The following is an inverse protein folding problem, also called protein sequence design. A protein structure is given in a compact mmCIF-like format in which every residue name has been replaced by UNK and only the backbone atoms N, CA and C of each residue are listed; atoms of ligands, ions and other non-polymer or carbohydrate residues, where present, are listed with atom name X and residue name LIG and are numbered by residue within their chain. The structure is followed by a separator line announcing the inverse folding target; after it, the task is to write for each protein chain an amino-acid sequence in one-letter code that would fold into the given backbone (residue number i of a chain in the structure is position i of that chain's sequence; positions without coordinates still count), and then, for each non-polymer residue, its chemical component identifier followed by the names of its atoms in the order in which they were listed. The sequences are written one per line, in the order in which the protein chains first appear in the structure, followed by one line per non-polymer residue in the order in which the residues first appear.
data_IF_245109524837
#
_entry.id   IF_245109524837
#
_cell.length_a   1.000
_cell.length_b   1.000
_cell.length_c   1.000
_cell.angle_alpha   90.00
_cell.angle_beta   90.00
_cell.angle_gamma   90.00
#
_symmetry.space_group_name_H-M   'P 1'
#
loop_
_entity.id
_entity.type
_entity.pdbx_description
1 polymer ?
#
# COMPACT_ATOMS: atom_id res chain seq x y z
N UNK A 1 5.05 55.81 -25.65
CA UNK A 1 5.15 54.81 -26.03
C UNK A 1 4.92 53.74 -24.73
N UNK A 2 4.79 53.92 -23.59
CA UNK A 2 4.30 53.44 -22.22
C UNK A 2 2.51 53.48 -21.66
N UNK A 3 1.64 54.17 -22.67
CA UNK A 3 0.49 54.31 -22.40
C UNK A 3 0.19 53.06 -23.90
N UNK A 4 0.77 53.07 -24.87
CA UNK A 4 0.47 52.49 -25.81
C UNK A 4 0.64 50.63 -25.33
N UNK A 5 2.03 50.10 -24.82
CA UNK A 5 1.97 49.06 -23.95
C UNK A 5 1.07 48.83 -23.06
N UNK A 6 0.42 50.08 -22.38
CA UNK A 6 -0.78 49.89 -21.70
C UNK A 6 -1.56 49.59 -21.84
N UNK A 7 -1.89 50.23 -22.84
CA UNK A 7 -3.36 50.12 -23.33
C UNK A 7 -3.60 48.13 -24.64
N UNK A 8 -2.04 48.29 -25.17
CA UNK A 8 -2.00 46.58 -25.88
C UNK A 8 -2.18 45.74 -24.82
N UNK A 9 -1.82 45.88 -23.92
CA UNK A 9 -1.60 44.73 -22.49
C UNK A 9 -2.95 44.69 -22.47
N UNK A 10 -3.98 45.68 -21.56
CA UNK A 10 -4.82 45.98 -21.12
C UNK A 10 -6.26 45.36 -22.25
N UNK A 11 -6.01 45.58 -23.46
CA UNK A 11 -6.81 45.02 -24.86
C UNK A 11 -7.02 43.34 -25.04
N UNK A 12 -5.44 42.86 -24.58
CA UNK A 12 -5.04 41.85 -24.70
C UNK A 12 -5.86 40.95 -23.30
N UNK A 13 -5.35 41.82 -22.33
CA UNK A 13 -6.35 40.95 -21.20
C UNK A 13 -8.16 41.14 -21.04
N UNK A 14 -8.88 42.66 -21.86
CA UNK A 14 -10.34 42.35 -22.18
C UNK A 14 -10.68 41.51 -23.31
N UNK A 15 -9.39 41.11 -24.24
CA UNK A 15 -9.98 40.38 -25.08
C UNK A 15 -9.73 38.57 -25.04
N UNK A 16 -9.21 38.68 -23.99
CA UNK A 16 -8.85 37.10 -23.17
C UNK A 16 -10.99 36.87 -23.03
N UNK A 17 -11.21 36.16 -24.13
CA UNK A 17 -12.57 35.73 -24.46
C UNK A 17 -12.98 34.74 -22.73
N UNK A 18 -14.09 35.54 -22.42
CA UNK A 18 -15.13 35.32 -21.31
C UNK A 18 -15.05 33.58 -21.64
N UNK A 19 -15.31 33.04 -23.06
CA UNK A 19 -15.79 31.68 -23.76
C UNK A 19 -15.10 30.60 -22.82
N UNK A 20 -13.25 30.80 -22.66
CA UNK A 20 -13.34 29.59 -22.51
C UNK A 20 -13.18 29.07 -20.77
N UNK A 21 -13.51 30.30 -19.86
CA UNK A 21 -14.12 29.38 -18.94
C UNK A 21 -15.51 28.99 -19.12
N UNK A 22 -16.69 29.57 -19.86
CA UNK A 22 -18.03 29.18 -19.96
C UNK A 22 -17.48 27.38 -20.64
N UNK A 23 -16.75 27.12 -21.26
CA UNK A 23 -16.47 26.00 -21.77
C UNK A 23 -15.72 25.38 -21.12
N UNK A 24 -14.96 25.49 -20.22
CA UNK A 24 -14.40 24.90 -19.07
C UNK A 24 -15.26 24.02 -18.09
N UNK A 25 -16.40 24.97 -17.53
CA UNK A 25 -17.51 24.75 -16.98
C UNK A 25 -18.78 23.85 -17.71
N UNK A 26 -18.66 23.53 -19.18
CA UNK A 26 -20.18 23.25 -19.89
C UNK A 26 -19.05 21.53 -19.74
N UNK A 27 -17.84 21.65 -19.93
CA UNK A 27 -16.68 20.17 -19.87
C UNK A 27 -17.36 19.39 -18.35
N UNK A 28 -17.11 20.41 -17.56
CA UNK A 28 -16.94 19.77 -16.02
C UNK A 28 -18.66 18.84 -16.09
N UNK A 29 -19.50 19.95 -16.18
CA UNK A 29 -20.94 19.20 -16.56
C UNK A 29 -21.15 18.40 -17.26
N UNK A 30 -21.01 17.88 -18.70
CA UNK A 30 -20.90 16.68 -19.48
C UNK A 30 -20.13 15.60 -18.58
N UNK A 31 -19.24 15.84 -18.93
CA UNK A 31 -18.42 14.86 -17.46
C UNK A 31 -18.84 14.05 -16.59
N UNK A 32 -19.96 15.15 -15.28
CA UNK A 32 -20.38 14.88 -14.20
C UNK A 32 -22.09 13.68 -14.69
N UNK A 33 -22.34 14.39 -15.58
CA UNK A 33 -23.71 13.75 -16.56
C UNK A 33 -23.10 12.65 -16.80
N UNK A 34 -22.27 12.46 -17.97
CA UNK A 34 -21.61 10.72 -18.38
C UNK A 34 -21.55 9.93 -17.33
N UNK A 35 -20.74 10.67 -16.03
CA UNK A 35 -20.75 9.68 -14.79
C UNK A 35 -21.58 8.82 -14.33
N UNK A 36 -22.58 10.32 -14.04
CA UNK A 36 -24.11 9.82 -13.67
C UNK A 36 -24.69 8.65 -14.32
N UNK A 37 -24.18 8.82 -15.52
CA UNK A 37 -25.70 8.40 -16.66
C UNK A 37 -24.35 6.38 -17.05
N UNK A 38 -23.39 6.02 -15.75
CA UNK A 38 -22.50 5.13 -15.97
C UNK A 38 -21.72 5.30 -17.42
N UNK A 39 -22.09 6.18 -17.83
CA UNK A 39 -20.64 6.21 -19.44
C UNK A 39 -19.22 6.95 -19.14
N UNK A 40 -18.88 5.93 -18.17
CA UNK A 40 -17.53 5.88 -17.72
C UNK A 40 -16.20 5.90 -18.92
N UNK A 41 -16.77 5.57 -20.05
CA UNK A 41 -15.63 5.95 -21.26
C UNK A 41 -15.66 7.63 -21.78
N UNK A 42 -17.06 8.30 -21.53
CA UNK A 42 -17.05 9.54 -22.06
C UNK A 42 -16.66 10.44 -21.18
N UNK A 43 -17.23 9.75 -19.77
CA UNK A 43 -16.41 10.83 -18.27
C UNK A 43 -15.14 10.76 -18.52
N UNK A 44 -14.48 9.62 -18.49
CA UNK A 44 -12.91 9.47 -18.60
C UNK A 44 -12.67 10.37 -19.64
N UNK A 45 -12.74 10.18 -20.74
CA UNK A 45 -12.83 11.19 -21.90
C UNK A 45 -13.11 12.58 -21.80
N UNK A 46 -13.62 13.10 -20.93
CA UNK A 46 -14.28 14.86 -20.91
C UNK A 46 -12.87 14.88 -19.63
N UNK A 47 -12.85 14.15 -18.69
CA UNK A 47 -12.60 14.88 -17.29
C UNK A 47 -10.81 14.23 -17.80
N UNK A 48 -10.03 13.41 -18.41
CA UNK A 48 -9.01 13.75 -18.96
C UNK A 48 -8.67 15.16 -19.72
N UNK A 49 -9.67 16.01 -20.71
CA UNK A 49 -9.18 17.09 -21.53
C UNK A 49 -9.49 17.94 -20.07
N UNK A 50 -10.28 18.09 -18.85
CA UNK A 50 -9.84 18.53 -17.98
C UNK A 50 -8.83 18.81 -17.22
N UNK A 51 -8.35 17.76 -16.80
CA UNK A 51 -7.12 17.42 -15.66
C UNK A 51 -5.62 17.72 -16.18
N UNK A 52 -5.68 17.21 -17.91
CA UNK A 52 -4.34 17.31 -18.53
C UNK A 52 -4.57 19.00 -19.18
N UNK A 53 -5.54 19.62 -19.44
CA UNK A 53 -5.76 20.80 -19.80
C UNK A 53 -5.22 21.96 -19.06
N UNK A 54 -5.12 21.58 -17.67
CA UNK A 54 -4.77 22.48 -16.52
C UNK A 54 -3.92 22.11 -15.67
N UNK A 55 -2.73 23.06 -15.40
CA UNK A 55 -2.36 22.54 -14.11
C UNK A 55 -2.74 22.77 -13.23
N UNK A 56 -3.40 23.70 -12.63
CA UNK A 56 -4.97 23.54 -12.01
C UNK A 56 -6.05 22.72 -11.60
N UNK A 57 -5.58 21.91 -12.56
CA UNK A 57 -7.05 21.12 -12.36
C UNK A 57 -7.43 20.56 -10.97
N UNK A 58 -8.78 21.00 -11.02
CA UNK A 58 -9.23 20.46 -9.31
C UNK A 58 -9.27 19.20 -8.95
N UNK A 59 -8.76 19.09 -7.55
CA UNK A 59 -8.82 17.76 -6.88
C UNK A 59 -9.71 16.45 -7.64
N UNK A 60 -11.46 16.90 -7.05
CA UNK A 60 -12.51 16.18 -7.72
C UNK A 60 -12.52 15.70 -8.92
N UNK A 61 -12.40 16.84 -9.97
CA UNK A 61 -12.34 16.40 -11.24
C UNK A 61 -11.02 14.98 -11.77
N UNK A 62 -9.94 15.07 -11.07
CA UNK A 62 -9.28 14.06 -11.48
C UNK A 62 -9.86 13.08 -10.37
N UNK A 63 -10.50 12.61 -9.26
CA UNK A 63 -10.99 11.44 -8.34
C UNK A 63 -11.57 11.15 -9.61
N UNK A 64 -12.61 11.80 -9.79
CA UNK A 64 -13.66 11.25 -10.99
C UNK A 64 -13.12 10.28 -12.16
N UNK A 65 -12.00 10.77 -12.96
CA UNK A 65 -11.30 10.35 -13.66
C UNK A 65 -10.79 9.08 -12.84
N UNK A 66 -10.39 8.80 -12.09
CA UNK A 66 -9.96 8.04 -11.80
C UNK A 66 -10.49 6.67 -11.15
N UNK A 67 -11.84 7.33 -11.09
CA UNK A 67 -13.16 6.15 -10.51
C UNK A 67 -13.38 5.64 -12.36
N UNK A 68 -13.60 6.52 -13.27
CA UNK A 68 -14.17 6.61 -14.61
C UNK A 68 -13.06 5.70 -15.13
N UNK A 69 -12.04 5.11 -14.77
CA UNK A 69 -10.77 4.07 -14.78
C UNK A 69 -10.74 3.39 -14.44
N UNK A 70 -11.56 3.22 -13.26
CA UNK A 70 -11.42 1.90 -12.22
C UNK A 70 -12.98 1.31 -13.11
N UNK A 71 -13.89 2.12 -12.87
CA UNK A 71 -14.77 1.36 -14.02
C UNK A 71 -14.97 0.35 -15.33
N UNK A 72 -13.88 1.04 -15.55
CA UNK A 72 -13.34 0.75 -17.20
C UNK A 72 -12.15 -0.11 -17.13
N UNK A 73 -12.14 -0.73 -15.40
CA UNK A 73 -11.01 -1.81 -15.48
C UNK A 73 -9.67 -1.50 -15.61
N UNK A 74 -9.79 -0.20 -16.31
CA UNK A 74 -7.81 0.14 -16.72
C UNK A 74 -7.18 0.93 -15.10
N UNK A 75 -7.10 -0.60 -14.51
CA UNK A 75 -6.55 -0.24 -13.21
C UNK A 75 -5.39 0.55 -12.66
N UNK A 76 -4.34 0.57 -13.76
CA UNK A 76 -3.08 1.00 -14.03
C UNK A 76 -2.79 2.37 -13.99
N UNK A 77 -4.05 2.99 -15.08
CA UNK A 77 -4.39 4.40 -15.15
C UNK A 77 -5.20 4.91 -13.86
N UNK A 78 -5.99 4.03 -13.68
CA UNK A 78 -6.79 4.14 -11.81
C UNK A 78 -6.19 4.80 -10.83
N UNK A 79 -5.17 3.78 -10.83
CA UNK A 79 -4.07 3.57 -9.50
C UNK A 79 -3.34 4.98 -9.25
N UNK A 80 -2.28 5.55 -10.84
CA UNK A 80 -1.49 6.43 -11.12
C UNK A 80 -2.34 8.02 -10.78
N UNK A 81 -3.83 7.95 -11.09
CA UNK A 81 -4.84 8.66 -10.82
C UNK A 81 -4.42 8.95 -9.13
N UNK A 82 -5.23 8.39 -8.78
CA UNK A 82 -5.32 8.16 -7.30
C UNK A 82 -4.31 8.69 -6.44
N UNK A 83 -3.14 7.66 -7.01
CA UNK A 83 -1.85 8.35 -6.12
C UNK A 83 -1.39 9.73 -6.44
N UNK A 84 -1.94 10.91 -7.51
CA UNK A 84 -1.44 12.02 -7.12
C UNK A 84 -2.74 12.82 -6.76
N UNK A 85 -3.41 12.20 -6.03
CA UNK A 85 -4.07 12.53 -4.93
C UNK A 85 -4.30 12.21 -3.48
N UNK A 86 -3.29 11.45 -2.93
CA UNK A 86 -3.02 10.90 -1.68
C UNK A 86 -2.69 12.24 -0.50
N UNK A 87 -2.38 13.53 -1.37
CA UNK A 87 -1.61 14.35 -0.72
C UNK A 87 -1.53 15.96 -1.19
N UNK A 88 -3.01 16.03 -1.78
CA UNK A 88 -4.03 17.00 -1.58
C UNK A 88 -4.24 17.65 -0.42
N UNK A 89 -4.44 19.08 -0.96
CA UNK A 89 -4.92 19.87 0.39
C UNK A 89 -6.65 19.59 1.02
N UNK A 90 -7.37 19.42 0.11
CA UNK A 90 -8.65 18.59 0.02
C UNK A 90 -8.80 17.04 1.08
N UNK A 91 -8.51 17.24 2.24
CA UNK A 91 -8.32 15.92 3.04
C UNK A 91 -9.50 15.02 2.95
N UNK A 92 -10.80 15.46 2.23
CA UNK A 92 -12.02 14.56 1.61
C UNK A 92 -11.08 13.80 0.79
N UNK A 93 -11.08 14.53 -0.56
CA UNK A 93 -10.38 13.82 -1.76
C UNK A 93 -9.37 13.20 -1.46
N UNK A 94 -8.27 13.30 -0.66
CA UNK A 94 -7.08 12.54 -0.25
C UNK A 94 -7.79 11.65 0.43
N UNK A 95 -8.72 11.37 1.35
CA UNK A 95 -9.21 9.97 2.45
C UNK A 95 -9.68 9.62 1.10
N UNK A 96 -10.45 9.72 0.16
CA UNK A 96 -11.26 8.84 -1.03
C UNK A 96 -10.36 8.10 -1.66
N UNK A 97 -9.72 8.83 -2.07
CA UNK A 97 -8.12 8.17 -2.73
C UNK A 97 -7.04 7.76 -2.15
N UNK A 98 -7.02 7.20 -1.34
CA UNK A 98 -6.37 6.20 0.13
C UNK A 98 -6.75 5.01 0.29
N UNK A 99 -8.49 5.34 -0.01
CA UNK A 99 -9.38 4.11 0.54
C UNK A 99 -9.81 3.51 -0.88
N UNK A 100 -9.28 4.16 -2.31
CA UNK A 100 -9.46 3.70 -3.74
C UNK A 100 -8.21 2.51 -3.58
N UNK A 101 -7.22 3.33 -3.61
CA UNK A 101 -5.85 2.65 -3.40
C UNK A 101 -5.54 1.36 -2.48
N UNK A 102 -6.13 1.35 -1.75
CA UNK A 102 -6.48 -0.12 -0.86
C UNK A 102 -7.40 -1.14 -1.47
N UNK A 103 -8.42 -0.34 -1.44
CA UNK A 103 -9.16 -1.76 -2.53
C UNK A 103 -8.64 -2.06 -3.47
N UNK A 104 -7.67 -1.14 -4.38
CA UNK A 104 -7.27 -1.73 -5.85
C UNK A 104 -5.54 -2.05 -5.32
N UNK A 105 -4.85 -2.30 -3.83
CA UNK A 105 -3.91 -2.92 -3.39
C UNK A 105 -4.37 -4.27 -3.00
N UNK A 106 -5.57 -4.69 -2.46
CA UNK A 106 -6.05 -5.71 -2.11
C UNK A 106 -6.64 -6.96 -3.37
N UNK A 107 -7.05 -6.00 -4.29
CA UNK A 107 -7.68 -7.18 -5.52
C UNK A 107 -7.16 -7.04 -6.57
N UNK A 108 -6.30 -6.26 -6.35
CA UNK A 108 -4.48 -6.46 -7.51
C UNK A 108 -3.65 -7.43 -7.34
N UNK A 109 -3.03 -6.63 -6.23
CA UNK A 109 -1.66 -7.13 -5.95
C UNK A 109 -1.62 -8.34 -4.61
N UNK A 110 -2.72 -8.55 -3.94
CA UNK A 110 -2.56 -8.96 -2.77
C UNK A 110 -2.30 -8.57 -1.98
N UNK A 111 -1.79 -7.02 -1.45
CA UNK A 111 -1.09 -6.82 -0.89
C UNK A 111 -2.10 -5.90 0.44
N UNK A 112 -2.21 -7.07 1.27
CA UNK A 112 -3.09 -6.27 2.64
C UNK A 112 -2.46 -5.43 3.46
N UNK A 113 -1.30 -5.43 3.75
CA UNK A 113 -0.32 -4.43 4.10
C UNK A 113 -0.53 -3.02 3.81
N UNK A 114 -0.42 -2.97 2.83
CA UNK A 114 -0.11 -2.22 1.66
C UNK A 114 -1.52 -1.28 1.80
N UNK A 115 -2.30 -2.09 1.34
CA UNK A 115 -4.16 -1.57 1.94
C UNK A 115 -4.32 -1.30 2.97
N UNK A 116 -4.08 -1.56 4.36
CA UNK A 116 -4.07 -1.30 5.66
C UNK A 116 -3.37 0.42 5.53
N UNK A 117 -2.19 -0.02 5.34
CA UNK A 117 -1.86 1.52 5.60
C UNK A 117 -2.34 2.56 4.85
N UNK A 118 -2.84 2.47 3.49
CA UNK A 118 -3.82 3.37 2.84
C UNK A 118 -4.83 4.02 3.40
N UNK A 119 -5.70 2.56 4.64
CA UNK A 119 -6.83 3.00 5.08
C UNK A 119 -6.67 3.78 6.50
N UNK A 120 -5.27 3.31 7.04
CA UNK A 120 -5.02 4.36 8.38
C UNK A 120 -5.03 5.40 7.83
N UNK A 121 -3.87 6.02 6.51
CA UNK A 121 -4.14 7.07 6.26
C UNK A 121 -5.10 8.13 5.94
N UNK A 122 -6.14 7.46 5.28
CA UNK A 122 -7.71 7.79 4.78
C UNK A 122 -8.35 8.36 6.26
N UNK A 123 -7.79 7.36 7.18
CA UNK A 123 -9.27 7.80 8.38
C UNK A 123 -8.62 8.66 9.38
N UNK A 124 -7.09 9.19 8.94
CA UNK A 124 -6.44 10.29 9.54
C UNK A 124 -6.53 11.58 8.94
N UNK A 125 -7.08 11.35 7.72
CA UNK A 125 -7.43 12.89 6.85
C UNK A 125 -9.01 13.08 7.23
N UNK A 126 -9.80 11.87 7.07
CA UNK A 126 -11.09 12.18 7.17
C UNK A 126 -11.82 10.92 8.56
N UNK A 127 -11.65 10.86 9.10
CA UNK A 127 -12.46 10.17 10.40
C UNK A 127 -13.72 9.19 9.73
N UNK A 128 -14.41 10.24 9.98
CA UNK A 128 -15.91 10.24 9.23
C UNK A 128 -16.06 9.45 8.06
N UNK A 129 -14.92 8.94 6.95
CA UNK A 129 -15.34 8.29 6.01
C UNK A 129 -15.89 6.87 6.38
N UNK A 130 -17.04 6.42 5.87
CA UNK A 130 -17.39 5.22 6.68
C UNK A 130 -16.58 4.09 5.79
N UNK A 131 -16.40 4.88 4.53
CA UNK A 131 -15.95 2.80 3.37
C UNK A 131 -14.63 3.21 4.22
N UNK A 132 -13.82 3.72 4.34
CA UNK A 132 -12.09 3.69 4.70
C UNK A 132 -12.62 2.93 6.29
N UNK A 133 -13.76 3.12 6.88
CA UNK A 133 -13.17 2.62 8.07
C UNK A 133 -14.08 1.02 8.18
N UNK A 134 -15.14 0.87 7.29
CA UNK A 134 -15.57 -0.49 7.08
C UNK A 134 -14.52 -1.57 6.33
N UNK A 135 -14.19 -1.31 5.53
CA UNK A 135 -12.93 -1.68 4.69
C UNK A 135 -11.07 -2.23 5.87
N UNK A 136 -11.12 -1.17 6.50
CA UNK A 136 -9.97 -1.11 7.45
C UNK A 136 -10.57 -2.29 8.79
N UNK A 137 -11.53 -2.23 8.97
CA UNK A 137 -12.29 -3.45 10.20
C UNK A 137 -12.48 -4.83 9.96
N UNK A 138 -12.55 -4.78 7.82
CA UNK A 138 -13.04 -6.19 7.03
C UNK A 138 -11.35 -6.50 7.06
N UNK A 139 -10.32 -5.91 6.57
CA UNK A 139 -9.27 -6.42 6.13
C UNK A 139 -8.19 -6.79 7.41
N UNK A 140 -8.48 -6.29 8.62
CA UNK A 140 -7.71 -6.02 10.07
C UNK A 140 -8.21 -7.41 10.81
N UNK A 141 -9.64 -7.75 10.48
CA UNK A 141 -10.44 -8.75 10.75
C UNK A 141 -10.40 -10.12 10.16
N UNK A 142 -10.25 -9.74 8.59
CA UNK A 142 -9.58 -11.00 7.37
C UNK A 142 -8.37 -11.38 7.74
N UNK A 143 -7.41 -10.31 8.01
CA UNK A 143 -5.67 -10.47 7.65
C UNK A 143 -5.17 -9.96 9.47
N UNK A 144 -5.61 -10.24 10.54
CA UNK A 144 -4.93 -9.87 11.54
C UNK A 144 -4.09 -11.04 11.92
N UNK A 145 -3.03 -11.95 10.72
CA UNK A 145 -2.51 -12.92 11.39
C UNK A 145 -2.67 -14.23 10.53
N UNK A 146 -2.56 -13.58 9.13
CA UNK A 146 -1.83 -14.55 8.29
C UNK A 146 -1.01 -13.58 7.13
N UNK A 147 -0.05 -13.45 7.71
CA UNK A 147 0.62 -12.59 6.75
C UNK A 147 1.01 -13.72 5.40
N UNK A 148 0.66 -13.37 4.51
CA UNK A 148 0.99 -13.95 2.64
C UNK A 148 2.26 -12.80 3.09
N UNK A 149 3.49 -14.03 3.07
CA UNK A 149 4.60 -13.73 2.63
C UNK A 149 4.71 -13.07 1.21
N UNK A 150 4.91 -11.91 1.15
CA UNK A 150 5.24 -11.65 -0.66
C UNK A 150 6.74 -12.47 -1.11
N UNK A 151 6.99 -13.38 -1.76
CA UNK A 151 8.07 -13.29 -2.39
C UNK A 151 9.08 -11.84 -2.61
N UNK A 152 9.90 -11.61 -2.03
CA UNK A 152 10.57 -10.51 -2.24
C UNK A 152 12.08 -10.91 -1.62
N UNK A 153 13.38 -10.64 -2.12
CA UNK A 153 14.57 -11.29 -1.61
C UNK A 153 14.57 -9.87 -0.65
N UNK A 154 15.21 -10.15 0.72
CA UNK A 154 15.66 -9.13 1.87
C UNK A 154 16.09 -8.68 1.25
N UNK A 155 16.00 -6.71 1.01
CA UNK A 155 16.62 -5.67 0.94
C UNK A 155 17.44 -5.91 2.69
N UNK A 156 18.71 -5.44 2.64
CA UNK A 156 19.27 -5.62 3.45
C UNK A 156 19.33 -3.97 4.32
N UNK A 157 18.23 -4.13 5.09
CA UNK A 157 18.56 -2.80 6.48
C UNK A 157 19.80 -3.33 7.72
N UNK A 158 20.41 -2.34 7.76
CA UNK A 158 21.49 -2.87 9.12
C UNK A 158 21.09 -2.99 10.78
N UNK A 159 21.70 -4.55 10.71
CA UNK A 159 21.62 -4.71 11.95
C UNK A 159 21.70 -3.92 13.27
N UNK A 160 21.61 -3.36 14.58
CA UNK A 160 22.04 -3.51 15.82
C UNK A 160 23.46 -4.36 15.78
N UNK A 161 24.28 -4.26 16.19
CA UNK A 161 25.07 -4.97 17.09
C UNK A 161 24.91 -5.83 17.84
N UNK A 162 25.33 -7.47 17.60
CA UNK A 162 24.56 -8.29 18.81
C UNK A 162 25.71 -8.51 19.67
N UNK A 163 25.41 -8.57 20.93
CA UNK A 163 25.83 -8.61 22.23
C UNK A 163 26.30 -10.49 22.08
N UNK A 164 27.92 -10.92 22.87
CA UNK A 164 28.54 -12.22 21.95
C UNK A 164 27.37 -13.41 22.63
N UNK A 165 27.00 -14.88 22.41
CA UNK A 165 26.41 -15.88 22.55
C UNK A 165 27.42 -16.89 23.73
N UNK A 166 25.86 -17.02 24.21
CA UNK A 166 26.50 -18.32 25.51
C UNK A 166 25.79 -19.81 24.49
N UNK A 167 27.08 -20.77 24.89
CA UNK A 167 26.37 -21.88 24.46
C UNK A 167 24.99 -22.34 24.90
N UNK A 168 23.88 -23.07 24.24
CA UNK A 168 22.61 -23.64 25.01
C UNK A 168 23.61 -25.05 26.28
N UNK A 169 23.37 -25.20 27.91
CA UNK A 169 23.60 -25.79 28.54
C UNK A 169 22.09 -27.28 27.96
N UNK A 170 22.26 -28.71 28.53
CA UNK A 170 20.95 -29.59 28.02
C UNK A 170 19.74 -29.24 28.93
N UNK A 171 19.86 -28.02 29.94
CA UNK A 171 18.70 -27.60 30.57
C UNK A 171 17.54 -26.74 29.75
N UNK A 172 18.41 -25.91 28.70
CA UNK A 172 17.87 -24.99 27.99
C UNK A 172 16.76 -26.39 26.93
N UNK A 173 17.53 -27.27 26.78
CA UNK A 173 16.64 -27.67 25.39
C UNK A 173 15.87 -28.87 26.24
N UNK A 174 15.84 -28.86 27.61
CA UNK A 174 14.64 -29.96 28.47
C UNK A 174 13.49 -28.50 28.41
N UNK A 175 13.81 -27.69 28.68
CA UNK A 175 13.22 -26.26 29.35
C UNK A 175 11.99 -25.82 27.65
N UNK A 176 12.85 -26.27 26.62
CA UNK A 176 12.07 -25.77 25.34
C UNK A 176 11.39 -26.71 24.58
N UNK A 177 11.91 -27.84 25.20
CA UNK A 177 10.94 -29.30 24.73
C UNK A 177 9.82 -29.28 25.63
N UNK A 178 9.53 -28.58 26.87
CA UNK A 178 8.35 -28.59 27.96
C UNK A 178 7.61 -27.29 27.79
N UNK A 179 8.10 -26.03 27.37
CA UNK A 179 7.57 -24.78 26.28
C UNK A 179 6.86 -25.45 25.14
N UNK A 180 7.29 -26.02 24.15
CA UNK A 180 6.56 -26.94 23.20
C UNK A 180 5.68 -27.09 23.10
N UNK A 181 6.04 -28.51 24.17
CA UNK A 181 4.06 -29.56 24.92
C UNK A 181 2.97 -28.67 25.39
N UNK A 182 3.45 -27.44 26.06
CA UNK A 182 2.74 -26.84 27.26
C UNK A 182 1.37 -25.87 25.72
N UNK A 183 2.61 -25.74 24.60
CA UNK A 183 2.00 -25.03 23.73
C UNK A 183 0.77 -25.87 23.17
N UNK A 184 1.25 -27.31 22.27
CA UNK A 184 0.41 -27.71 22.11
C UNK A 184 -0.95 -28.37 22.60
N UNK A 185 -0.58 -28.70 24.32
CA UNK A 185 -2.06 -28.76 25.43
C UNK A 185 -2.30 -27.01 25.04
N UNK A 186 -1.90 -26.14 25.09
CA UNK A 186 -2.77 -24.86 24.90
C UNK A 186 -4.00 -24.62 23.79
N UNK A 187 -3.16 -25.19 22.74
CA UNK A 187 -3.42 -25.01 21.20
C UNK A 187 -4.89 -26.58 21.24
N UNK A 188 -4.77 -27.15 21.94
CA UNK A 188 -5.99 -28.42 21.81
C UNK A 188 -7.28 -27.69 22.85
N UNK A 189 -6.69 -26.79 23.52
CA UNK A 189 -7.66 -26.18 24.22
C UNK A 189 -8.61 -25.58 23.84
N UNK A 190 -7.81 -24.58 22.58
CA UNK A 190 -8.57 -23.74 22.17
C UNK A 190 -9.33 -24.03 20.70
N UNK A 191 -9.85 -25.38 20.94
CA UNK A 191 -10.59 -26.01 19.97
C UNK A 191 -10.25 -25.42 18.41
N UNK A 192 -8.51 -25.44 17.95
CA UNK A 192 -7.87 -25.19 16.78
C UNK A 192 -8.44 -26.68 16.44
N UNK A 193 -8.58 -26.61 14.78
CA UNK A 193 -8.72 -27.03 13.47
C UNK A 193 -7.68 -28.37 13.10
N UNK A 194 -7.59 -29.35 12.94
CA UNK A 194 -5.96 -30.03 13.23
C UNK A 194 -5.22 -29.56 11.95
N UNK A 195 -6.31 -29.01 10.95
CA UNK A 195 -5.00 -28.40 9.93
C UNK A 195 -4.58 -27.48 10.32
N UNK A 196 -5.27 -26.34 11.41
CA UNK A 196 -4.29 -25.45 11.69
C UNK A 196 -3.43 -25.87 12.95
N UNK A 197 -3.17 -27.21 13.67
CA UNK A 197 -2.65 -27.52 14.18
C UNK A 197 -1.05 -27.41 13.65
N UNK A 198 -1.56 -28.54 12.13
CA UNK A 198 -0.50 -29.43 11.48
C UNK A 198 0.26 -27.92 10.82
N UNK A 199 -0.22 -26.76 10.70
CA UNK A 199 0.38 -25.57 10.04
C UNK A 199 1.50 -24.69 10.58
N UNK A 200 1.18 -24.60 11.83
CA UNK A 200 1.81 -23.98 12.77
C UNK A 200 2.81 -25.12 13.25
N UNK A 201 2.50 -26.37 13.32
CA UNK A 201 3.99 -27.20 13.46
C UNK A 201 4.51 -27.06 12.79
N UNK A 202 4.35 -27.01 10.85
CA UNK A 202 5.26 -27.27 9.92
C UNK A 202 5.73 -25.80 9.84
N UNK A 203 5.51 -24.44 10.22
CA UNK A 203 5.95 -23.64 10.25
C UNK A 203 6.57 -23.67 11.41
N UNK A 204 6.80 -24.45 12.47
CA UNK A 204 8.17 -24.04 13.51
C UNK A 204 9.01 -25.11 13.29
N UNK A 205 8.85 -26.39 12.85
CA UNK A 205 10.02 -27.57 11.48
C UNK A 205 11.16 -26.88 10.68
N UNK A 206 10.00 -25.70 9.89
CA UNK A 206 10.44 -24.81 8.76
C UNK A 206 11.54 -23.51 9.54
N UNK A 207 11.07 -22.85 10.37
CA UNK A 207 12.18 -22.56 11.14
C UNK A 207 13.44 -23.10 11.92
N UNK A 208 13.56 -24.55 12.63
CA UNK A 208 14.11 -25.07 13.07
C UNK A 208 15.21 -25.31 12.01
N UNK A 209 15.01 -25.58 10.61
CA UNK A 209 15.42 -26.28 9.41
C UNK A 209 16.12 -24.80 9.38
N UNK A 210 15.72 -23.85 9.37
CA UNK A 210 16.31 -22.38 8.72
C UNK A 210 17.59 -22.31 9.69
N UNK A 211 17.66 -22.25 11.19
CA UNK A 211 18.32 -22.11 12.20
C UNK A 211 19.49 -23.62 12.32
N UNK A 212 19.14 -24.79 11.98
CA UNK A 212 20.49 -25.54 11.84
C UNK A 212 21.39 -25.33 10.38
N UNK A 213 20.76 -24.75 9.01
CA UNK A 213 21.48 -24.20 8.21
C UNK A 213 22.21 -22.81 8.63
N UNK A 214 21.80 -21.99 9.16
CA UNK A 214 22.52 -20.97 9.91
C UNK A 214 23.71 -21.28 10.37
N UNK A 215 23.93 -22.46 12.03
CA UNK A 215 24.57 -22.71 12.56
C UNK A 215 25.63 -23.94 11.92
N UNK A 216 25.14 -24.76 10.75
CA UNK A 216 26.43 -25.48 10.12
C UNK A 216 27.10 -24.70 8.88
N UNK A 217 26.48 -23.16 8.62
CA UNK A 217 27.04 -21.87 7.65
C UNK A 217 28.42 -21.86 8.61
N UNK A 218 28.47 -21.11 9.70
CA UNK A 218 29.21 -20.85 10.49
C UNK A 218 29.98 -21.57 11.12
N UNK A 219 29.73 -23.38 11.21
CA UNK A 219 30.89 -24.37 11.38
C UNK A 219 31.82 -24.13 10.36
N UNK A 220 31.16 -24.48 9.20
CA UNK A 220 32.11 -23.97 7.48
C UNK A 220 33.07 -22.89 8.06
N UNK A 221 32.52 -21.59 8.37
CA UNK A 221 33.04 -20.51 8.34
C UNK A 221 34.42 -20.77 9.24
N UNK A 222 34.25 -20.96 10.25
CA UNK A 222 34.94 -21.20 11.34
C UNK A 222 36.45 -22.08 11.05
N UNK A 223 35.73 -23.34 10.22
CA UNK A 223 37.11 -24.49 10.25
C UNK A 223 37.75 -23.57 8.81
N UNK A 224 36.65 -22.59 8.17
CA UNK A 224 38.00 -22.12 6.59
C UNK A 224 38.77 -21.46 7.28
N UNK A 225 38.54 -20.38 8.51
CA UNK A 225 39.60 -19.86 9.03
C UNK A 225 40.99 -20.29 9.91
N UNK A 226 40.74 -21.84 10.28
CA UNK A 226 41.44 -22.43 11.26
C UNK A 226 42.81 -22.56 10.15
N UNK A 227 42.07 -22.97 8.98
CA UNK A 227 43.27 -23.53 8.03
C UNK A 227 43.69 -22.13 7.26
N UNK A 228 44.04 -21.22 7.34
CA UNK A 228 44.47 -20.33 6.91
C UNK A 228 45.69 -19.66 8.23
N UNK A 229 45.44 -20.01 8.93
CA UNK A 229 46.66 -19.45 10.01
C UNK A 229 48.04 -20.55 9.93
N UNK A 230 48.50 -20.87 8.48
CA UNK A 230 49.84 -22.02 8.97
C UNK A 230 51.11 -20.84 8.61
N UNK A 231 51.43 -21.40 9.99
CA UNK A 231 52.51 -20.59 10.31
C UNK A 231 54.05 -20.92 9.24
N UNK A 232 54.75 -19.54 9.26
CA UNK A 232 56.05 -19.10 8.95
C UNK A 232 56.32 -18.43 9.60
#
# INVERSE_FOLDING_TARGET
MTYFLLNLLLWIWDNRSFDAISQANRHKTEAETAFLNKDFRQAAHLYEQITNGSLFAEPASRLYLAHSYFYLDSLDKARSQYKLLVNVQDDEVASKANTQLAVLSTMRDRDTLEALNYLKVALRQSPDNRKARYNYELLKKTFSGRASSPDTPPVEQPAPTPAPPVAPSAQRELELAQEREEMLQNLRRLHMSEDQARSILDAMKTNEAQYIYQLRRRQYYDQSERSKIIEW
#
